data_IF_709056026312
#
_entry.id   IF_709056026312
#
_cell.length_a   1.000
_cell.length_b   1.000
_cell.length_c   1.000
_cell.angle_alpha   90.00
_cell.angle_beta   90.00
_cell.angle_gamma   90.00
#
_symmetry.space_group_name_H-M   'P 1'
#
loop_
_entity.id
_entity.type
_entity.pdbx_description
1 polymer ?
#
# COMPACT_ATOMS: atom_id res chain seq x y z
N UNK A 1 -30.65 -7.33 22.25
CA UNK A 1 -30.23 -7.95 20.72
C UNK A 1 -28.89 -7.29 20.35
N UNK A 2 -29.41 -6.13 19.62
CA UNK A 2 -28.34 -4.91 19.01
C UNK A 2 -27.08 -4.44 20.00
N UNK A 3 -27.12 -4.11 21.27
CA UNK A 3 -25.88 -3.93 21.96
C UNK A 3 -25.14 -5.39 22.00
N UNK A 4 -25.63 -6.42 22.02
CA UNK A 4 -24.55 -7.88 22.61
C UNK A 4 -23.85 -7.92 21.20
N UNK A 5 -24.70 -7.68 19.59
CA UNK A 5 -24.00 -7.70 18.36
C UNK A 5 -23.06 -6.72 18.06
N UNK A 6 -23.25 -5.20 18.55
CA UNK A 6 -22.22 -4.37 19.02
C UNK A 6 -20.84 -4.84 19.37
N UNK A 7 -21.21 -5.21 21.05
CA UNK A 7 -19.89 -5.63 21.95
C UNK A 7 -19.46 -7.08 21.11
N UNK A 8 -19.66 -8.10 20.35
CA UNK A 8 -19.28 -9.31 19.89
C UNK A 8 -18.81 -8.38 18.28
N UNK A 9 -19.14 -7.46 17.65
CA UNK A 9 -18.71 -6.93 16.77
C UNK A 9 -16.93 -6.35 17.01
N UNK A 10 -17.07 -5.74 18.20
CA UNK A 10 -16.15 -4.85 18.74
C UNK A 10 -14.84 -5.73 19.00
N UNK A 11 -15.37 -7.08 19.68
CA UNK A 11 -13.82 -8.44 20.03
C UNK A 11 -13.71 -8.82 18.56
N UNK A 12 -14.41 -8.43 17.91
CA UNK A 12 -13.82 -9.46 16.73
C UNK A 12 -13.10 -8.85 15.62
N UNK A 13 -13.21 -7.46 15.57
CA UNK A 13 -12.41 -6.85 15.27
C UNK A 13 -11.06 -6.18 15.87
N UNK A 14 -11.06 -7.21 16.69
CA UNK A 14 -9.50 -7.17 17.48
C UNK A 14 -8.47 -8.64 17.47
N UNK A 15 -9.44 -9.57 16.70
CA UNK A 15 -9.06 -10.65 16.97
C UNK A 15 -8.03 -11.15 15.40
N UNK A 16 -6.69 -11.28 15.43
CA UNK A 16 -5.89 -11.38 14.44
C UNK A 16 -6.32 -13.06 13.55
N UNK A 17 -6.00 -12.73 12.03
CA UNK A 17 -6.10 -13.90 11.65
C UNK A 17 -5.45 -14.88 11.60
N UNK A 18 -5.89 -16.42 11.62
CA UNK A 18 -5.06 -17.46 12.05
C UNK A 18 -4.11 -17.65 10.67
N UNK A 19 -2.72 -17.83 10.85
CA UNK A 19 -1.72 -18.04 9.93
C UNK A 19 -1.81 -19.31 9.62
N UNK A 20 -1.19 -19.75 8.05
CA UNK A 20 -1.48 -21.30 7.85
C UNK A 20 -0.39 -21.93 8.88
N UNK A 21 -0.25 -23.30 8.39
CA UNK A 21 0.57 -24.53 9.23
C UNK A 21 1.82 -24.13 8.55
N UNK A 22 2.64 -23.27 7.40
CA UNK A 22 3.60 -23.06 7.24
C UNK A 22 4.38 -21.83 7.85
N UNK A 23 3.75 -20.76 8.39
CA UNK A 23 4.16 -19.72 9.12
C UNK A 23 4.73 -20.14 10.67
N UNK A 24 6.59 -20.13 10.59
CA UNK A 24 6.66 -20.51 11.40
C UNK A 24 6.83 -19.40 12.85
N UNK A 25 6.27 -19.99 13.55
CA UNK A 25 6.56 -20.26 15.30
C UNK A 25 7.32 -18.98 15.35
N UNK A 26 7.22 -17.50 15.90
CA UNK A 26 8.35 -16.61 15.77
C UNK A 26 7.73 -15.22 16.97
N UNK A 27 8.62 -14.30 17.99
CA UNK A 27 8.63 -13.57 18.15
C UNK A 27 8.90 -12.19 17.83
N UNK A 28 9.67 -11.91 16.81
CA UNK A 28 9.53 -11.00 16.18
C UNK A 28 10.05 -11.50 14.60
N UNK A 29 11.13 -10.48 13.59
CA UNK A 29 10.99 -10.75 12.37
C UNK A 29 12.46 -11.62 12.32
N UNK A 30 13.29 -12.11 13.21
CA UNK A 30 14.22 -12.65 13.40
C UNK A 30 14.61 -14.39 13.12
N UNK A 31 12.50 -14.41 12.97
CA UNK A 31 12.00 -15.79 13.58
C UNK A 31 11.54 -16.17 11.66
N UNK A 32 11.76 -15.17 10.93
CA UNK A 32 11.43 -15.10 8.80
C UNK A 32 12.07 -16.19 8.46
N UNK A 33 11.28 -17.31 8.26
CA UNK A 33 12.12 -18.12 6.90
C UNK A 33 12.36 -17.52 5.77
N UNK A 34 13.29 -17.22 4.87
CA UNK A 34 13.41 -16.72 3.39
C UNK A 34 12.95 -17.95 2.87
N UNK A 35 11.70 -18.00 2.35
CA UNK A 35 11.00 -19.30 1.23
C UNK A 35 11.30 -19.35 -0.24
N UNK A 36 12.02 -18.26 -0.66
CA UNK A 36 12.70 -17.95 -2.04
C UNK A 36 13.88 -17.21 -2.25
N UNK A 37 14.90 -17.60 -3.24
CA UNK A 37 15.72 -16.23 -3.77
C UNK A 37 15.88 -16.58 -5.15
N UNK A 38 16.02 -15.12 -5.75
CA UNK A 38 16.17 -15.07 -7.34
C UNK A 38 17.29 -14.38 -7.76
N UNK A 39 17.40 -13.94 -9.17
CA UNK A 39 18.01 -13.16 -9.62
C UNK A 39 19.62 -13.11 -9.53
N UNK A 40 20.43 -12.54 -10.40
CA UNK A 40 21.55 -12.35 -9.25
C UNK A 40 22.06 -10.79 -8.59
N UNK A 41 22.32 -10.59 -7.71
CA UNK A 41 22.49 -10.09 -6.84
C UNK A 41 23.70 -9.08 -7.67
N UNK A 42 23.58 -7.49 -8.18
CA UNK A 42 24.53 -6.43 -8.97
C UNK A 42 25.97 -6.17 -7.59
N UNK A 43 27.04 -6.86 -8.02
CA UNK A 43 28.34 -6.05 -7.11
C UNK A 43 28.56 -4.78 -7.63
N UNK A 44 28.33 -3.90 -6.29
CA UNK A 44 28.39 -2.26 -6.63
C UNK A 44 29.58 -2.14 -6.04
N UNK A 45 30.27 -1.26 -7.18
CA UNK A 45 31.68 -0.64 -7.05
C UNK A 45 31.89 -0.17 -5.24
N UNK A 46 33.02 -0.28 -4.47
CA UNK A 46 33.32 0.46 -3.36
C UNK A 46 32.62 2.07 -3.56
N UNK A 47 32.05 2.27 -2.86
CA UNK A 47 31.98 4.11 -2.92
C UNK A 47 30.92 4.84 -3.58
N UNK A 48 29.94 3.60 -3.75
CA UNK A 48 28.67 3.63 -4.64
C UNK A 48 27.35 4.47 -3.78
N UNK A 49 27.05 5.45 -4.64
CA UNK A 49 26.21 5.96 -3.83
C UNK A 49 24.60 5.90 -3.67
N UNK A 50 24.34 6.65 -2.18
CA UNK A 50 22.76 6.04 -1.86
C UNK A 50 21.98 6.78 -3.07
N UNK A 51 20.68 5.91 -2.80
CA UNK A 51 19.39 6.71 -3.92
C UNK A 51 19.14 8.03 -3.94
N UNK A 52 19.19 8.82 -2.91
CA UNK A 52 19.11 9.90 -1.89
C UNK A 52 20.47 10.52 -2.20
N UNK A 53 21.97 10.26 -3.05
CA UNK A 53 22.81 10.96 -2.86
C UNK A 53 22.60 11.56 -4.70
N UNK A 54 22.28 10.36 -5.03
CA UNK A 54 22.19 10.23 -6.92
C UNK A 54 20.81 11.33 -7.32
N UNK A 55 19.63 11.31 -6.05
CA UNK A 55 18.32 11.97 -6.63
C UNK A 55 19.62 13.52 -7.01
N UNK A 56 19.77 13.84 -5.72
CA UNK A 56 20.66 15.12 -5.19
C UNK A 56 21.08 15.68 -6.31
N UNK A 57 22.33 14.56 -7.16
CA UNK A 57 23.52 14.87 -7.60
C UNK A 57 22.74 14.96 -9.32
N UNK A 58 21.60 14.75 -9.49
CA UNK A 58 21.23 14.60 -10.61
C UNK A 58 20.07 15.91 -10.75
N UNK A 59 19.78 15.96 -9.44
CA UNK A 59 18.45 17.08 -9.48
C UNK A 59 17.06 16.65 -10.21
N UNK A 60 17.50 15.35 -9.74
CA UNK A 60 15.33 14.32 -9.82
C UNK A 60 14.14 14.49 -8.81
N UNK A 61 14.83 14.65 -7.35
CA UNK A 61 13.87 15.02 -6.57
C UNK A 61 14.16 15.98 -5.55
N UNK A 62 13.50 16.65 -5.06
CA UNK A 62 13.52 18.02 -4.21
C UNK A 62 12.82 17.76 -2.60
N UNK A 63 13.86 17.42 -1.44
CA UNK A 63 13.09 16.80 -0.35
C UNK A 63 13.23 18.50 0.22
N UNK A 64 13.79 19.13 0.46
CA UNK A 64 13.67 21.00 0.69
C UNK A 64 12.42 21.07 0.84
N UNK A 65 11.79 21.15 -0.73
CA UNK A 65 10.52 22.01 -1.52
C UNK A 65 9.74 20.93 -0.55
N UNK A 66 9.96 19.64 -0.74
CA UNK A 66 8.54 19.14 -0.25
C UNK A 66 8.14 19.24 1.56
N UNK A 67 9.08 19.44 2.21
CA UNK A 67 9.40 19.97 3.35
C UNK A 67 9.00 21.21 3.84
N UNK A 68 9.51 22.52 2.57
CA UNK A 68 8.50 23.67 2.67
C UNK A 68 6.62 23.58 2.38
N UNK A 69 6.36 22.87 1.05
CA UNK A 69 4.69 22.52 0.99
C UNK A 69 3.99 21.75 1.67
N UNK A 70 4.47 20.98 2.38
CA UNK A 70 4.01 20.09 3.32
C UNK A 70 4.76 19.47 4.36
N UNK A 71 6.07 19.06 4.35
CA UNK A 71 6.54 18.57 5.48
C UNK A 71 7.27 17.15 5.23
N UNK A 72 8.54 16.81 6.08
CA UNK A 72 8.97 15.94 6.16
C UNK A 72 8.09 14.40 5.32
N UNK A 73 8.94 13.58 4.13
CA UNK A 73 8.52 12.34 4.18
C UNK A 73 7.13 12.77 2.49
N UNK A 74 7.37 13.90 1.94
CA UNK A 74 6.66 14.63 0.74
C UNK A 74 7.45 14.86 -0.43
N UNK A 75 8.30 14.43 -0.97
CA UNK A 75 9.19 14.27 -1.87
C UNK A 75 8.50 15.29 -2.96
N UNK A 76 9.23 16.13 -3.83
CA UNK A 76 8.61 16.69 -4.89
C UNK A 76 9.82 16.40 -6.34
N UNK A 77 8.77 15.55 -7.11
CA UNK A 77 9.59 14.98 -8.80
C UNK A 77 10.02 16.35 -9.35
N UNK A 78 11.30 16.30 -9.86
CA UNK A 78 11.47 16.88 -10.52
C UNK A 78 11.57 16.53 -12.31
N UNK A 79 11.36 17.37 -13.23
CA UNK A 79 11.75 16.51 -14.62
C UNK A 79 11.60 15.59 -15.32
N UNK A 80 12.50 15.43 -15.18
CA UNK A 80 13.18 13.87 -15.70
C UNK A 80 12.08 12.81 -14.92
N UNK A 81 12.39 12.94 -13.62
CA UNK A 81 12.26 11.95 -12.68
C UNK A 81 10.39 12.15 -12.77
N UNK A 82 9.85 13.31 -12.88
CA UNK A 82 8.64 12.93 -12.93
C UNK A 82 8.05 12.44 -14.00
N UNK A 83 8.85 12.42 -15.24
CA UNK A 83 8.35 12.15 -16.47
C UNK A 83 8.72 10.17 -16.56
N UNK A 84 9.38 10.12 -15.79
CA UNK A 84 10.06 8.47 -14.81
C UNK A 84 9.01 7.49 -14.60
N UNK A 85 8.43 8.76 -13.15
CA UNK A 85 7.49 8.10 -12.87
C UNK A 85 6.27 7.56 -13.28
N UNK A 86 5.81 8.16 -13.71
CA UNK A 86 4.37 8.20 -15.16
C UNK A 86 4.89 7.31 -15.93
N UNK A 87 6.03 7.35 -16.60
CA UNK A 87 6.58 5.98 -17.40
C UNK A 87 6.19 4.80 -16.97
N UNK A 88 6.73 4.48 -15.61
CA UNK A 88 6.54 3.47 -14.70
C UNK A 88 5.14 3.10 -14.56
N UNK A 89 4.38 4.07 -13.90
CA UNK A 89 2.81 4.18 -13.86
C UNK A 89 2.24 3.24 -15.22
N UNK A 90 2.38 3.75 -16.19
CA UNK A 90 1.77 2.92 -17.65
C UNK A 90 2.55 2.26 -17.68
N UNK A 91 3.60 1.78 -16.97
CA UNK A 91 4.39 0.42 -17.63
C UNK A 91 3.64 -0.55 -16.86
N UNK A 92 3.79 -0.75 -15.75
CA UNK A 92 2.87 -1.49 -15.18
C UNK A 92 1.54 -1.41 -14.91
N UNK A 93 0.62 -0.55 -15.01
CA UNK A 93 -0.70 -0.99 -15.77
C UNK A 93 -0.69 -1.88 -16.95
N UNK A 94 -0.29 -1.41 -18.39
CA UNK A 94 -0.12 -2.18 -18.82
C UNK A 94 0.53 -3.57 -18.95
N UNK A 95 1.17 -3.88 -18.28
CA UNK A 95 1.94 -5.23 -17.87
C UNK A 95 0.66 -5.77 -16.89
N UNK A 96 0.21 -5.48 -16.24
CA UNK A 96 -1.41 -5.99 -15.41
C UNK A 96 -2.42 -6.08 -16.31
N UNK A 97 -2.66 -5.11 -17.69
CA UNK A 97 -3.84 -5.71 -18.42
C UNK A 97 -3.26 -6.44 -19.33
N UNK A 98 -1.72 -6.64 -19.73
CA UNK A 98 -1.81 -7.42 -20.50
C UNK A 98 -1.76 -8.96 -20.06
N UNK A 99 -2.04 -9.24 -18.27
CA UNK A 99 -1.75 -10.06 -17.92
C UNK A 99 -3.50 -10.70 -17.18
N UNK A 100 -4.13 -9.75 -17.99
CA UNK A 100 -5.92 -10.18 -18.05
C UNK A 100 -6.51 -9.06 -16.93
N UNK A 101 -5.73 -8.59 -16.32
CA UNK A 101 -6.22 -7.13 -15.53
C UNK A 101 -7.71 -6.31 -15.74
N UNK A 102 -8.72 -5.69 -15.15
CA UNK A 102 -9.02 -4.68 -15.71
C UNK A 102 -8.73 -3.45 -14.52
N UNK A 103 -8.37 -2.36 -15.83
CA UNK A 103 -8.06 -1.65 -14.93
C UNK A 103 -8.67 -0.75 -14.49
N UNK A 104 -8.89 -0.30 -13.19
CA UNK A 104 -9.68 0.57 -12.23
C UNK A 104 -9.25 2.17 -12.18
N UNK A 105 -10.12 3.10 -12.28
CA UNK A 105 -9.11 4.22 -11.06
C UNK A 105 -10.34 4.76 -10.51
N UNK A 106 -10.14 4.26 -8.92
CA UNK A 106 -10.68 4.35 -7.85
C UNK A 106 -10.80 5.85 -6.97
N UNK A 107 -11.64 6.23 -6.03
CA UNK A 107 -11.21 7.46 -5.63
C UNK A 107 -9.86 7.05 -4.59
N UNK A 108 -9.68 8.36 -4.36
CA UNK A 108 -8.29 8.40 -3.34
C UNK A 108 -9.20 8.77 -1.84
N UNK A 109 -9.89 8.98 -1.56
CA UNK A 109 -10.58 8.89 -0.35
C UNK A 109 -12.03 8.02 -0.15
N UNK A 110 -11.78 7.30 1.23
CA UNK A 110 -13.02 6.04 1.18
C UNK A 110 -13.95 6.72 2.73
N UNK A 111 -14.99 6.06 2.78
CA UNK A 111 -15.51 6.44 3.94
C UNK A 111 -14.97 5.03 4.83
N UNK A 112 -15.89 5.24 6.20
CA UNK A 112 -15.89 4.53 7.37
C UNK A 112 -16.29 2.75 7.16
N UNK A 113 -16.39 2.13 6.64
CA UNK A 113 -16.98 0.94 6.18
C UNK A 113 -16.28 0.46 5.03
N UNK A 114 -15.39 1.33 4.03
CA UNK A 114 -14.33 1.10 3.33
C UNK A 114 -13.04 0.43 4.19
N UNK A 115 -12.47 1.63 4.93
CA UNK A 115 -11.71 1.58 5.92
C UNK A 115 -12.02 -0.16 6.56
N UNK A 116 -13.09 -0.49 7.80
CA UNK A 116 -13.45 -1.56 7.87
C UNK A 116 -13.11 -2.68 6.74
N UNK A 117 -13.97 -2.88 5.98
CA UNK A 117 -14.01 -3.63 5.19
C UNK A 117 -12.48 -4.60 4.70
N UNK A 118 -11.50 -3.62 4.24
CA UNK A 118 -10.14 -4.12 4.63
C UNK A 118 -9.12 -3.89 5.95
N UNK A 119 -9.83 -4.28 6.77
CA UNK A 119 -8.81 -3.82 7.76
C UNK A 119 -7.94 -3.20 8.38
N UNK A 120 -8.17 -1.82 7.69
CA UNK A 120 -7.45 -0.77 8.00
C UNK A 120 -7.96 -0.03 9.01
N UNK A 121 -9.38 0.01 9.64
CA UNK A 121 -10.25 0.33 10.89
C UNK A 121 -10.28 -0.65 11.36
N UNK A 122 -10.38 -0.40 12.84
CA UNK A 122 -10.10 0.63 13.42
C UNK A 122 -8.72 0.68 13.38
N UNK A 123 -8.30 2.29 13.13
CA UNK A 123 -6.51 2.63 13.46
C UNK A 123 -5.90 2.58 14.15
N UNK A 124 -5.41 1.04 14.82
CA UNK A 124 -4.43 0.90 16.15
C UNK A 124 -3.06 1.69 16.14
N UNK A 125 -2.75 1.52 14.81
CA UNK A 125 -0.96 2.45 14.76
C UNK A 125 -1.20 3.79 14.31
N UNK A 126 -2.13 4.49 14.14
CA UNK A 126 -2.35 5.99 13.31
C UNK A 126 -1.84 6.22 12.17
N UNK A 127 -1.74 5.23 10.92
CA UNK A 127 -1.18 5.44 10.05
C UNK A 127 -2.44 5.99 8.38
N UNK A 128 -3.67 6.03 9.05
CA UNK A 128 -4.74 6.38 8.26
C UNK A 128 -4.80 8.21 8.88
N UNK A 129 -4.62 9.19 7.16
CA UNK A 129 -4.79 10.91 7.18
C UNK A 129 -6.53 10.48 7.06
N UNK A 130 -7.33 11.62 7.96
CA UNK A 130 -8.53 11.56 7.97
C UNK A 130 -8.89 13.18 7.89
N UNK A 131 -9.24 13.34 7.15
CA UNK A 131 -10.29 14.13 7.05
C UNK A 131 -11.97 14.45 7.58
N UNK A 132 -11.65 15.11 9.31
CA UNK A 132 -12.37 14.87 9.99
C UNK A 132 -13.58 15.59 9.56
N UNK A 133 -13.55 16.69 8.80
CA UNK A 133 -14.82 17.15 8.79
C UNK A 133 -15.74 16.27 7.57
N UNK A 134 -15.74 15.30 6.99
CA UNK A 134 -16.29 14.65 5.76
C UNK A 134 -16.04 13.00 6.27
N UNK A 135 -15.35 13.14 7.04
CA UNK A 135 -15.23 11.65 8.01
C UNK A 135 -15.06 10.76 6.38
N UNK A 136 -13.94 11.31 5.72
CA UNK A 136 -13.49 10.52 5.26
C UNK A 136 -11.81 10.06 5.20
N UNK A 137 -11.56 9.08 4.66
CA UNK A 137 -10.17 8.79 4.81
C UNK A 137 -9.41 8.93 3.75
N UNK A 138 -7.86 8.90 3.76
CA UNK A 138 -7.12 9.32 2.52
C UNK A 138 -6.47 7.38 2.33
N UNK A 139 -6.51 6.95 1.18
CA UNK A 139 -6.28 5.79 1.03
C UNK A 139 -4.94 5.36 1.07
N UNK A 140 -4.20 4.40 2.21
CA UNK A 140 -3.17 3.96 1.50
C UNK A 140 -2.41 3.15 1.00
N UNK A 141 -3.56 2.65 -0.05
CA UNK A 141 -3.27 1.73 -0.67
C UNK A 141 -4.88 1.71 -1.55
N UNK A 142 -4.56 1.62 -3.21
CA UNK A 142 -5.78 1.08 -4.01
C UNK A 142 -6.47 0.14 -3.89
N UNK A 143 -6.42 -1.37 -2.75
CA UNK A 143 -6.73 -2.26 -2.30
C UNK A 143 -7.72 -1.89 -1.64
N UNK A 144 -8.16 -0.78 -0.75
CA UNK A 144 -8.76 -0.64 0.01
C UNK A 144 -10.27 -0.12 -0.44
N UNK A 145 -9.90 0.85 -1.85
CA UNK A 145 -11.50 1.32 -2.44
C UNK A 145 -12.00 0.14 -3.69
N UNK A 146 -10.96 -0.75 -4.07
CA UNK A 146 -11.00 -1.75 -5.39
C UNK A 146 -11.36 -2.82 -4.82
N UNK A 147 -11.23 -3.55 -3.63
CA UNK A 147 -11.62 -4.92 -2.88
C UNK A 147 -13.53 -4.29 -2.09
N UNK A 148 -13.52 -2.89 -1.99
CA UNK A 148 -14.58 -2.30 -1.65
C UNK A 148 -15.93 -2.38 -3.09
N UNK A 149 -15.45 -2.21 -4.07
CA UNK A 149 -16.29 -2.50 -5.13
C UNK A 149 -17.31 -3.61 -4.97
N UNK A 150 -16.63 -4.66 -4.44
CA UNK A 150 -17.69 -6.03 -4.02
C UNK A 150 -17.40 -6.36 -2.66
N UNK A 151 -18.05 -5.49 -1.95
CA UNK A 151 -18.51 -5.24 -0.30
C UNK A 151 -19.93 -5.18 -0.37
N UNK A 152 -20.40 -6.45 0.66
CA UNK A 152 -21.96 -6.89 0.37
C UNK A 152 -22.23 -7.76 -1.06
N UNK A 153 -21.24 -7.68 -1.51
CA UNK A 153 -21.88 -8.69 -2.89
C UNK A 153 -21.54 -9.93 -2.69
N UNK A 154 -23.06 -10.81 -3.64
CA UNK A 154 -22.33 -11.78 -3.70
C UNK A 154 -22.02 -12.09 -5.55
N UNK A 155 -21.03 -12.77 -5.55
CA UNK A 155 -20.14 -12.78 -6.26
C UNK A 155 -20.95 -14.76 -7.33
N UNK A 156 -21.30 -14.38 -8.27
CA UNK A 156 -21.71 -15.81 -8.52
C UNK A 156 -20.06 -16.60 -9.27
N UNK A 157 -20.19 -18.03 -9.61
CA UNK A 157 -18.68 -18.40 -9.44
C UNK A 157 -18.41 -18.50 -10.72
N UNK A 158 -19.04 -18.40 -11.93
CA UNK A 158 -18.73 -18.42 -13.60
C UNK A 158 -18.21 -16.18 -13.22
N UNK A 159 -18.45 -15.81 -12.22
CA UNK A 159 -17.48 -14.18 -12.41
C UNK A 159 -16.42 -14.50 -12.33
N UNK A 160 -15.59 -15.54 -11.20
CA UNK A 160 -14.49 -15.51 -10.98
C UNK A 160 -13.50 -16.14 -11.48
N UNK A 161 -12.57 -15.70 -11.80
CA UNK A 161 -11.86 -14.66 -10.88
C UNK A 161 -11.82 -13.80 -11.48
N UNK A 162 -12.31 -12.43 -10.30
CA UNK A 162 -12.56 -11.07 -11.08
C UNK A 162 -10.74 -10.69 -10.71
N UNK A 163 -10.42 -9.81 -11.59
CA UNK A 163 -9.22 -9.03 -11.55
C UNK A 163 -8.95 -7.62 -11.86
N UNK A 164 -8.71 -6.87 -11.21
CA UNK A 164 -8.34 -5.81 -11.22
C UNK A 164 -6.92 -5.03 -10.80
N UNK A 165 -6.45 -3.94 -11.56
CA UNK A 165 -5.43 -3.27 -11.14
C UNK A 165 -6.38 -1.77 -11.13
N UNK A 166 -4.94 -1.19 -10.46
CA UNK A 166 -5.45 0.18 -10.10
C UNK A 166 -3.95 1.11 -10.19
N UNK A 167 -3.54 2.05 -10.46
CA UNK A 167 -2.87 3.95 -10.11
C UNK A 167 -3.37 4.34 -8.92
N UNK A 168 -2.94 4.40 -7.64
CA UNK A 168 -3.31 5.59 -6.96
C UNK A 168 -2.26 6.13 -5.94
N UNK A 169 -1.96 7.56 -5.79
CA UNK A 169 -1.46 8.25 -5.08
C UNK A 169 -1.93 7.48 -3.57
N UNK A 170 -1.07 7.14 -2.42
CA UNK A 170 -0.88 6.33 -1.33
C UNK A 170 -0.83 7.26 -0.43
N UNK A 171 -1.45 7.29 0.61
CA UNK A 171 -0.86 8.18 1.87
C UNK A 171 -0.73 7.42 3.32
N UNK A 172 0.05 7.37 4.14
CA UNK A 172 0.38 6.98 5.66
C UNK A 172 1.21 8.06 6.14
N UNK A 173 0.92 7.88 7.39
CA UNK A 173 1.12 8.80 8.11
C UNK A 173 2.99 8.32 9.07
N UNK A 174 3.35 7.10 8.55
CA UNK A 174 4.31 6.55 9.06
C UNK A 174 4.90 6.66 10.16
N UNK A 175 3.63 6.38 11.14
CA UNK A 175 3.95 6.64 12.61
C UNK A 175 4.67 5.65 12.92
N UNK A 176 5.80 5.96 14.38
CA UNK A 176 6.98 5.37 14.36
C UNK A 176 8.17 5.13 13.54
N UNK A 177 7.82 6.00 12.34
CA UNK A 177 9.00 5.25 11.20
C UNK A 177 10.23 6.45 11.63
N UNK A 178 11.36 6.51 11.97
CA UNK A 178 12.78 7.16 12.05
C UNK A 178 13.82 6.24 11.30
N UNK A 179 14.86 7.55 11.67
CA UNK A 179 16.17 7.50 11.32
C UNK A 179 16.41 7.10 9.77
N UNK A 180 17.60 5.67 9.62
CA UNK A 180 17.61 5.70 8.27
C UNK A 180 16.45 5.45 7.20
N UNK A 181 15.92 4.64 7.94
CA UNK A 181 14.23 3.65 7.05
C UNK A 181 13.75 5.14 6.71
N UNK A 182 13.99 6.41 6.85
CA UNK A 182 12.74 7.29 6.14
C UNK A 182 13.39 8.64 5.90
N UNK A 183 14.98 7.67 5.30
CA UNK A 183 15.95 8.74 4.39
C UNK A 183 15.57 8.47 3.10
N UNK A 184 15.53 9.35 2.31
CA UNK A 184 15.25 9.16 0.35
C UNK A 184 14.13 8.94 0.34
N UNK A 185 13.60 7.91 -0.60
CA UNK A 185 12.38 7.67 -1.07
C UNK A 185 11.83 5.76 -0.08
N UNK A 186 12.48 5.54 1.00
CA UNK A 186 12.05 4.50 1.61
C UNK A 186 10.92 4.44 2.07
N UNK A 187 10.76 4.92 2.51
CA UNK A 187 9.15 5.52 3.27
C UNK A 187 9.00 6.90 3.68
N UNK A 188 7.81 7.07 2.49
CA UNK A 188 7.23 8.50 2.46
C UNK A 188 5.49 8.68 3.08
N UNK A 189 5.37 9.57 3.24
CA UNK A 189 4.00 10.19 3.71
C UNK A 189 2.85 10.22 2.65
N UNK A 190 3.52 9.91 1.28
CA UNK A 190 2.70 10.53 -0.12
C UNK A 190 3.43 9.47 -1.11
N UNK A 191 3.42 8.54 -1.86
CA UNK A 191 3.95 8.10 -2.67
C UNK A 191 2.88 7.08 -3.60
N UNK A 192 3.12 6.54 -4.77
CA UNK A 192 2.45 6.40 -5.76
C UNK A 192 2.80 4.52 -5.97
N UNK A 193 1.53 4.02 -6.55
CA UNK A 193 1.07 2.69 -6.17
C UNK A 193 0.24 2.40 -7.36
N UNK A 194 0.51 1.17 -8.14
CA UNK A 194 -0.16 0.11 -9.14
C UNK A 194 -0.28 -0.89 -8.15
N UNK A 195 -1.67 -0.96 -7.77
CA UNK A 195 -2.36 -2.62 -7.02
C UNK A 195 -2.93 -3.57 -8.57
N UNK A 196 -2.29 -4.80 -7.84
CA UNK A 196 -2.80 -5.48 -8.80
C UNK A 196 -3.79 -6.37 -7.54
N UNK A 197 -5.22 -6.46 -7.95
CA UNK A 197 -6.05 -7.54 -6.85
C UNK A 197 -6.63 -8.43 -7.43
N UNK A 198 -7.28 -9.55 -7.15
CA UNK A 198 -8.08 -10.68 -7.81
C UNK A 198 -8.76 -11.33 -6.57
N UNK A 199 -9.91 -11.75 -6.84
CA UNK A 199 -10.82 -12.10 -5.94
C UNK A 199 -11.00 -13.76 -6.85
N UNK A 200 -10.70 -14.68 -6.15
CA UNK A 200 -10.56 -15.86 -6.42
C UNK A 200 -11.63 -16.94 -5.31
N UNK A 201 -11.94 -18.17 -5.65
CA UNK A 201 -12.97 -18.56 -4.40
C UNK A 201 -11.61 -19.44 -3.87
N UNK A 202 -10.43 -19.25 -3.48
CA UNK A 202 -9.66 -20.00 -2.49
C UNK A 202 -8.83 -18.74 -2.46
N UNK A 203 -8.97 -17.84 -1.03
CA UNK A 203 -7.93 -16.76 -0.62
C UNK A 203 -6.58 -17.35 -0.49
N UNK A 204 -5.95 -16.96 -0.95
CA UNK A 204 -4.31 -16.89 -0.66
C UNK A 204 -4.25 -15.74 0.32
N UNK A 205 -3.73 -16.55 1.54
CA UNK A 205 -3.56 -15.55 2.94
C UNK A 205 -2.37 -14.58 2.12
N UNK A 206 -3.19 -13.17 2.66
CA UNK A 206 -2.07 -11.71 2.11
C UNK A 206 -1.64 -11.27 3.47
N UNK A 207 -0.11 -11.83 2.94
CA UNK A 207 0.98 -11.23 3.51
C UNK A 207 1.10 -9.96 4.72
#
# INVERSE_FOLDING_TARGET
>A
MQKAQADMNEVLLTIPNIPTDEVPEGRDASSNVVVKEGGVKPDLPEGSLCHWDLLKKFNLVDFDLGVKITGAGFPVYIGKMARFQRALEAFFLDEARKSGYTEVQPPLVVNEASGLGTGQLPDKEGQMYHANLDNLYLIPTAEVPVTNLFRDEIIEENELPIKCCAYSACFRREAGSYGKDVRGLNRLHQFDKVETLSLIHISEPTR
#
